data_IF_264900105423
#
_entry.id   IF_264900105423
#
_cell.length_a   1.000
_cell.length_b   1.000
_cell.length_c   1.000
_cell.angle_alpha   90.00
_cell.angle_beta   90.00
_cell.angle_gamma   90.00
#
_symmetry.space_group_name_H-M   'P 1'
#
loop_
_entity.id
_entity.type
_entity.pdbx_description
1 polymer ?
#
# COMPACT_ATOMS: atom_id res chain seq x y z
N UNK A 1 8.67 -21.71 -34.03
CA UNK A 1 8.62 -20.55 -32.66
C UNK A 1 7.13 -20.78 -32.93
N UNK A 2 6.50 -20.48 -31.58
CA UNK A 2 5.07 -19.89 -31.97
C UNK A 2 5.00 -18.13 -31.35
N UNK A 3 4.56 -17.41 -31.84
CA UNK A 3 4.33 -15.70 -31.45
C UNK A 3 4.58 -15.47 -30.42
N UNK A 4 3.97 -16.27 -29.38
CA UNK A 4 3.80 -16.37 -28.03
C UNK A 4 5.21 -16.42 -27.43
N UNK A 5 6.16 -17.56 -27.18
CA UNK A 5 7.71 -17.79 -27.15
C UNK A 5 8.88 -17.00 -27.33
N UNK A 6 8.30 -16.43 -28.99
CA UNK A 6 9.10 -15.12 -29.09
C UNK A 6 9.19 -14.16 -28.43
N UNK A 7 7.44 -13.49 -27.72
CA UNK A 7 7.58 -12.47 -27.38
C UNK A 7 7.97 -12.56 -25.87
N UNK A 8 7.13 -13.68 -25.32
CA UNK A 8 7.88 -13.70 -23.62
C UNK A 8 9.61 -13.99 -23.40
N UNK A 9 10.03 -14.15 -24.73
CA UNK A 9 11.61 -14.47 -24.93
C UNK A 9 12.35 -13.03 -25.00
N UNK A 10 11.63 -11.98 -25.51
CA UNK A 10 11.55 -10.39 -25.89
C UNK A 10 11.92 -10.31 -24.64
N UNK A 11 10.92 -10.05 -23.94
CA UNK A 11 10.31 -8.86 -22.78
C UNK A 11 11.49 -9.77 -21.59
N UNK A 12 11.57 -11.11 -21.04
CA UNK A 12 12.86 -11.21 -20.11
C UNK A 12 14.25 -11.09 -20.65
N UNK A 13 14.34 -11.04 -21.96
CA UNK A 13 16.00 -10.45 -22.37
C UNK A 13 16.48 -9.18 -22.07
N UNK A 14 14.92 -8.38 -22.11
CA UNK A 14 14.84 -6.69 -22.38
C UNK A 14 16.15 -6.21 -21.05
N UNK A 15 16.96 -5.49 -20.91
CA UNK A 15 17.73 -4.90 -20.60
C UNK A 15 16.96 -4.03 -18.97
N UNK A 16 16.10 -3.81 -19.79
CA UNK A 16 14.99 -2.20 -18.81
C UNK A 16 14.40 -2.99 -18.12
N UNK A 17 13.64 -4.19 -18.26
CA UNK A 17 12.83 -5.43 -17.70
C UNK A 17 13.44 -5.81 -16.39
N UNK A 18 14.61 -6.42 -16.61
CA UNK A 18 15.90 -6.95 -16.17
C UNK A 18 16.14 -6.16 -14.57
N UNK A 19 16.81 -4.67 -15.36
CA UNK A 19 17.21 -3.99 -13.87
C UNK A 19 16.19 -2.92 -12.98
N UNK A 20 15.08 -2.78 -13.83
CA UNK A 20 13.33 -2.44 -13.02
C UNK A 20 13.43 -3.37 -12.33
N UNK A 21 12.97 -4.66 -12.37
CA UNK A 21 12.47 -6.24 -11.57
C UNK A 21 13.72 -6.21 -10.49
N UNK A 22 15.17 -6.06 -10.77
CA UNK A 22 16.03 -6.11 -9.91
C UNK A 22 15.72 -4.50 -8.61
N UNK A 23 15.66 -3.55 -9.28
CA UNK A 23 15.32 -2.59 -8.38
C UNK A 23 14.29 -2.63 -7.24
N UNK A 24 13.02 -3.25 -7.75
CA UNK A 24 11.92 -3.51 -7.13
C UNK A 24 12.24 -4.61 -6.27
N UNK A 25 12.77 -5.58 -6.63
CA UNK A 25 13.47 -6.91 -5.65
C UNK A 25 14.22 -6.45 -4.35
N UNK A 26 15.14 -5.30 -5.14
CA UNK A 26 15.68 -4.55 -4.00
C UNK A 26 15.00 -3.91 -3.15
N UNK A 27 14.38 -3.01 -3.20
CA UNK A 27 13.35 -2.35 -2.51
C UNK A 27 12.24 -2.98 -1.73
N UNK A 28 12.10 -3.98 -2.06
CA UNK A 28 11.05 -5.13 -1.27
C UNK A 28 12.10 -6.09 -0.28
N UNK A 29 13.65 -6.40 -0.40
CA UNK A 29 14.68 -6.85 0.47
C UNK A 29 14.84 -5.50 1.37
N UNK A 30 15.00 -5.18 1.15
CA UNK A 30 14.83 -3.59 1.71
C UNK A 30 13.83 -3.40 3.06
N UNK A 31 12.77 -3.88 2.77
CA UNK A 31 11.63 -4.02 3.49
C UNK A 31 11.55 -4.69 4.51
N UNK A 32 11.74 -5.75 3.96
CA UNK A 32 12.07 -7.37 4.97
C UNK A 32 13.07 -7.46 5.82
N UNK A 33 14.28 -6.69 5.04
CA UNK A 33 15.41 -6.54 6.29
C UNK A 33 14.89 -5.42 7.38
N UNK A 34 14.63 -4.42 7.19
CA UNK A 34 14.10 -3.17 7.78
C UNK A 34 13.16 -3.63 9.01
N UNK A 35 12.17 -4.49 8.56
CA UNK A 35 11.52 -4.99 9.78
C UNK A 35 12.09 -6.32 10.77
N UNK A 36 12.91 -7.22 9.69
CA UNK A 36 13.77 -8.09 10.86
C UNK A 36 15.05 -7.66 11.74
N UNK A 37 15.26 -6.28 11.46
CA UNK A 37 16.36 -5.51 12.27
C UNK A 37 15.60 -4.75 12.98
N UNK A 38 14.54 -3.87 12.83
CA UNK A 38 13.96 -3.01 13.99
C UNK A 38 12.91 -3.95 14.60
N UNK A 39 12.62 -5.48 14.75
CA UNK A 39 11.89 -6.04 15.53
C UNK A 39 11.85 -7.07 16.11
N UNK A 40 11.73 -6.87 17.80
CA UNK A 40 13.02 -8.12 18.13
C UNK A 40 11.59 -9.12 19.23
N UNK A 41 12.54 -10.46 19.43
CA UNK A 41 11.47 -11.32 20.30
C UNK A 41 11.56 -10.69 21.52
N UNK A 42 10.12 -11.22 22.39
CA UNK A 42 9.70 -11.14 23.82
C UNK A 42 10.53 -12.78 24.30
N UNK A 43 11.81 -12.05 25.13
CA UNK A 43 12.61 -12.79 25.67
C UNK A 43 12.27 -12.90 27.31
N UNK A 44 12.07 -13.64 28.08
CA UNK A 44 12.09 -13.49 29.62
C UNK A 44 13.36 -12.53 30.05
N UNK A 45 14.26 -11.97 29.82
CA UNK A 45 15.30 -11.33 30.30
C UNK A 45 15.04 -9.95 29.46
N UNK A 46 14.36 -9.68 28.84
CA UNK A 46 13.84 -8.39 28.20
C UNK A 46 12.96 -7.96 29.13
N UNK A 47 11.61 -9.20 29.22
CA UNK A 47 10.61 -8.38 29.83
C UNK A 47 11.04 -8.31 31.09
N UNK A 48 11.96 -8.78 31.85
CA UNK A 48 12.19 -8.47 33.19
C UNK A 48 13.17 -7.33 33.17
N UNK A 49 13.58 -7.00 32.47
CA UNK A 49 14.58 -5.44 31.30
C UNK A 49 13.17 -4.31 31.46
N UNK A 50 12.27 -5.15 30.92
CA UNK A 50 11.03 -3.93 30.67
C UNK A 50 10.40 -3.34 31.77
N UNK A 51 10.30 -4.73 32.44
CA UNK A 51 9.52 -4.76 33.96
C UNK A 51 10.87 -3.80 35.06
N UNK A 52 11.87 -3.59 35.22
CA UNK A 52 12.53 -3.10 35.97
C UNK A 52 12.70 -1.70 35.47
N UNK A 53 12.47 -1.05 34.12
CA UNK A 53 12.62 -0.09 33.75
C UNK A 53 11.21 0.52 33.77
N UNK A 54 10.13 -0.06 33.83
CA UNK A 54 9.04 0.49 33.92
C UNK A 54 8.56 0.65 35.59
N UNK A 55 9.14 -0.58 36.57
CA UNK A 55 9.40 0.17 38.15
C UNK A 55 10.38 1.13 38.02
N UNK A 56 11.30 1.86 37.39
CA UNK A 56 12.14 2.56 37.77
C UNK A 56 11.18 3.97 37.13
N UNK A 57 10.35 3.83 36.12
CA UNK A 57 9.81 5.42 36.02
C UNK A 57 8.68 5.42 37.13
N UNK A 58 7.80 4.22 37.47
CA UNK A 58 6.93 4.57 38.17
C UNK A 58 7.31 5.02 39.69
N UNK A 59 8.88 4.89 39.65
CA UNK A 59 9.23 5.43 41.36
C UNK A 59 9.50 6.84 41.26
N UNK A 60 10.33 7.34 39.62
CA UNK A 60 10.56 8.68 39.21
C UNK A 60 9.11 9.08 39.31
N UNK A 61 8.17 8.74 38.56
CA UNK A 61 6.87 9.64 38.75
C UNK A 61 6.33 9.64 39.79
N UNK A 62 6.38 8.70 40.89
CA UNK A 62 5.74 9.52 42.28
C UNK A 62 6.43 10.26 43.11
N UNK A 63 7.95 9.96 42.77
CA UNK A 63 8.50 10.95 43.21
C UNK A 63 8.66 12.44 43.15
N UNK A 64 7.96 12.36 41.64
CA UNK A 64 7.86 14.03 41.28
C UNK A 64 6.43 14.54 41.78
N UNK A 65 5.45 13.62 41.81
CA UNK A 65 4.30 14.00 41.90
C UNK A 65 3.82 14.36 42.87
N UNK A 66 5.16 13.65 44.34
CA UNK A 66 4.73 13.91 45.13
C UNK A 66 5.44 15.16 45.78
N UNK A 67 6.47 15.81 45.09
CA UNK A 67 7.34 16.98 45.17
C UNK A 67 6.43 18.09 44.92
N UNK A 68 5.72 17.81 43.95
CA UNK A 68 4.97 18.85 42.96
C UNK A 68 3.58 19.22 44.11
N UNK A 69 3.20 18.07 44.92
CA UNK A 69 2.09 18.06 45.52
C UNK A 69 2.38 18.93 46.79
N UNK A 70 3.81 18.71 47.42
CA UNK A 70 4.29 19.45 48.32
C UNK A 70 4.42 20.51 47.89
N UNK A 71 5.17 21.38 46.66
CA UNK A 71 5.06 22.74 46.25
C UNK A 71 4.23 23.15 45.96
N UNK A 72 3.02 22.61 45.65
CA UNK A 72 1.73 23.45 45.60
C UNK A 72 0.96 23.42 46.91
N UNK A 73 1.27 22.50 47.94
CA UNK A 73 0.49 23.13 49.03
C UNK A 73 1.46 24.09 49.97
N UNK A 74 2.89 24.02 49.70
CA UNK A 74 3.37 25.38 50.21
C UNK A 74 3.60 26.42 49.71
N UNK A 75 3.18 26.36 48.45
CA UNK A 75 2.50 27.52 47.82
C UNK A 75 1.31 28.23 47.98
N UNK A 76 0.28 27.38 48.50
CA UNK A 76 -1.12 27.87 48.92
C UNK A 76 -1.42 29.00 50.22
N UNK A 77 -1.82 30.31 49.85
CA UNK A 77 -1.80 31.23 50.22
C UNK A 77 -0.73 32.04 49.83
N UNK A 78 -0.29 31.71 49.17
CA UNK A 78 0.94 33.27 48.74
C UNK A 78 0.45 33.18 46.98
N UNK A 79 1.06 34.30 46.11
CA UNK A 79 0.54 34.72 44.85
C UNK A 79 0.95 33.48 44.26
N UNK A 80 2.26 32.78 44.42
CA UNK A 80 2.29 31.57 43.49
C UNK A 80 1.31 30.57 43.84
N UNK A 81 0.38 30.63 44.06
CA UNK A 81 -0.90 29.42 44.21
C UNK A 81 -1.68 29.58 43.03
N UNK A 82 -1.57 30.41 42.35
CA UNK A 82 -2.16 30.71 40.58
C UNK A 82 -1.50 29.96 40.12
N UNK A 83 -0.07 29.68 40.01
CA UNK A 83 0.48 29.04 39.20
C UNK A 83 0.52 27.23 39.30
N UNK A 84 -0.41 26.44 39.90
CA UNK A 84 -0.67 25.46 40.35
C UNK A 84 -2.16 25.52 40.16
N UNK A 85 -2.54 23.80 39.64
CA UNK A 85 -3.87 23.55 39.94
C UNK A 85 -4.92 23.27 41.43
N UNK A 86 -5.86 23.26 41.61
CA UNK A 86 -6.35 22.44 42.94
C UNK A 86 -4.95 21.52 43.43
N UNK A 87 -4.56 21.35 44.53
CA UNK A 87 -3.80 20.12 45.00
C UNK A 87 -4.21 18.58 45.24
N UNK A 88 -5.75 18.66 45.02
CA UNK A 88 -6.36 17.69 44.97
C UNK A 88 -6.74 16.52 43.65
N UNK A 89 -6.48 17.78 42.30
CA UNK A 89 -6.32 17.65 41.07
C UNK A 89 -5.24 17.60 40.47
N UNK A 90 -4.10 17.18 41.35
CA UNK A 90 -2.35 16.99 40.84
C UNK A 90 -2.54 15.58 40.59
N UNK A 91 -2.25 14.86 39.13
CA UNK A 91 -2.03 13.85 38.44
C UNK A 91 -1.28 13.04 39.81
N UNK A 92 -1.73 12.02 40.09
CA UNK A 92 -0.99 10.80 41.50
C UNK A 92 -0.81 9.67 40.24
N UNK A 93 0.53 9.03 40.26
CA UNK A 93 0.48 7.80 39.11
C UNK A 93 0.53 6.74 40.08
N UNK A 94 -0.23 5.46 38.63
CA UNK A 94 -0.54 4.57 39.14
C UNK A 94 -0.21 3.55 38.56
N UNK A 95 -0.09 2.51 39.06
CA UNK A 95 1.16 1.19 38.68
C UNK A 95 0.43 0.87 37.34
N UNK A 96 -0.83 0.81 37.05
CA UNK A 96 -1.59 0.33 35.12
C UNK A 96 -1.12 1.44 34.55
N UNK A 97 -0.33 2.58 34.96
CA UNK A 97 0.49 3.80 34.14
C UNK A 97 1.21 3.26 33.38
N UNK A 98 2.01 2.52 34.61
CA UNK A 98 3.77 2.26 33.98
C UNK A 98 3.97 0.98 33.93
N UNK A 99 2.86 0.42 32.33
CA UNK A 99 3.10 -1.15 32.12
C UNK A 99 4.49 -1.41 31.26
N UNK A 100 4.96 -2.79 31.54
CA UNK A 100 6.38 -3.13 30.98
C UNK A 100 6.07 -3.38 29.42
N UNK A 101 4.68 -3.15 28.87
CA UNK A 101 4.98 -3.60 27.62
C UNK A 101 4.90 -2.44 26.92
N UNK A 102 4.85 -1.42 27.19
CA UNK A 102 5.52 -0.02 26.73
C UNK A 102 6.47 -0.22 26.79
N UNK A 103 7.57 -0.37 27.50
CA UNK A 103 8.92 -0.39 27.79
C UNK A 103 9.45 -1.55 26.66
N UNK A 104 9.01 -2.48 26.33
CA UNK A 104 9.24 -3.74 25.04
C UNK A 104 9.70 -2.76 24.14
N UNK A 105 10.79 -3.75 23.48
CA UNK A 105 10.27 -3.20 21.57
C UNK A 105 9.64 -4.11 21.19
N UNK A 106 9.17 -3.17 19.90
CA UNK A 106 7.91 -3.73 18.88
C UNK A 106 8.41 -4.94 18.77
N UNK A 107 7.58 -5.98 18.96
CA UNK A 107 7.59 -7.12 18.11
C UNK A 107 6.93 -7.46 17.35
N UNK A 108 7.14 -7.94 15.94
CA UNK A 108 6.60 -8.31 14.76
C UNK A 108 5.20 -9.13 14.93
N UNK A 109 4.07 -8.84 14.89
CA UNK A 109 2.86 -9.87 14.58
C UNK A 109 2.35 -9.56 13.76
N UNK A 110 2.61 -10.99 12.97
CA UNK A 110 2.55 -11.29 11.58
C UNK A 110 0.62 -11.50 11.11
N UNK A 111 0.07 -11.52 12.34
CA UNK A 111 -1.31 -11.58 11.73
C UNK A 111 -2.15 -9.86 12.19
N UNK A 112 -1.72 -8.99 12.61
CA UNK A 112 -1.76 -7.58 12.32
C UNK A 112 -1.14 -7.11 11.34
N UNK A 113 0.13 -6.83 11.25
CA UNK A 113 0.78 -6.11 10.62
C UNK A 113 1.33 -6.92 9.17
N UNK A 114 1.28 -8.13 8.84
CA UNK A 114 0.96 -8.73 7.27
C UNK A 114 0.16 -8.04 6.36
N UNK A 115 -0.84 -7.38 6.79
CA UNK A 115 -2.06 -7.28 5.66
C UNK A 115 -1.40 -5.89 5.13
N UNK A 116 -0.97 -5.19 5.91
CA UNK A 116 -0.68 -3.78 5.27
C UNK A 116 0.73 -4.01 4.55
N UNK A 117 1.56 -5.05 4.95
CA UNK A 117 2.87 -5.55 3.69
C UNK A 117 2.29 -6.11 2.70
N UNK A 118 1.31 -7.23 2.59
CA UNK A 118 0.73 -7.08 1.40
C UNK A 118 0.14 -6.30 0.49
N UNK A 119 -0.25 -5.40 1.07
CA UNK A 119 -0.53 -4.12 0.52
C UNK A 119 0.46 -3.33 -0.50
N UNK A 120 1.67 -3.18 0.67
CA UNK A 120 2.61 -2.08 -0.13
C UNK A 120 3.23 -2.85 -1.00
N UNK A 121 3.48 -4.85 -0.80
CA UNK A 121 4.17 -5.31 -1.91
C UNK A 121 2.78 -5.34 -3.50
N UNK A 122 1.38 -5.33 -3.14
CA UNK A 122 0.64 -4.82 -4.50
C UNK A 122 0.84 -3.87 -4.81
N UNK A 123 1.09 -2.48 -4.40
CA UNK A 123 1.71 -1.63 -4.70
C UNK A 123 2.73 -1.30 -5.21
N UNK A 124 3.97 -1.68 -4.95
CA UNK A 124 5.13 -1.88 -5.31
C UNK A 124 5.30 -2.67 -6.68
N UNK A 125 4.58 -3.79 -6.98
CA UNK A 125 4.62 -4.67 -8.12
C UNK A 125 3.61 -3.60 -9.06
N UNK A 126 2.64 -3.43 -8.45
CA UNK A 126 1.55 -2.69 -9.74
C UNK A 126 2.41 -1.57 -10.38
N UNK A 127 2.92 -0.60 -9.57
CA UNK A 127 4.00 0.35 -10.31
C UNK A 127 5.22 -0.27 -11.24
N UNK A 128 5.91 -1.64 -11.22
CA UNK A 128 6.48 -2.40 -11.96
C UNK A 128 5.61 -2.67 -12.74
N UNK A 129 5.05 -3.37 -12.86
CA UNK A 129 3.92 -4.26 -14.14
C UNK A 129 3.53 -2.82 -15.14
N UNK A 130 3.08 -1.89 -14.31
CA UNK A 130 2.57 -0.65 -15.07
C UNK A 130 3.51 -0.17 -15.93
N UNK A 131 4.90 -0.02 -15.28
CA UNK A 131 6.32 0.32 -16.22
C UNK A 131 6.44 -0.43 -17.34
N UNK A 132 6.65 -1.81 -16.86
CA UNK A 132 6.90 -2.92 -17.76
C UNK A 132 6.16 -3.01 -18.82
N UNK A 133 5.17 -2.79 -18.74
CA UNK A 133 3.84 -3.26 -19.88
C UNK A 133 3.56 -2.03 -20.81
N UNK A 134 3.87 -0.75 -20.30
CA UNK A 134 4.35 0.65 -20.95
C UNK A 134 5.32 0.28 -22.12
N UNK A 135 6.68 0.03 -21.39
CA UNK A 135 7.74 0.24 -22.14
C UNK A 135 7.76 -0.90 -23.09
N UNK A 136 7.17 -2.51 -22.46
CA UNK A 136 7.20 -3.73 -23.67
C UNK A 136 6.59 -3.15 -24.75
N UNK A 137 5.53 -3.09 -24.76
CA UNK A 137 4.91 -2.17 -26.46
C UNK A 137 5.23 -0.78 -26.74
N UNK A 138 4.97 0.05 -26.33
CA UNK A 138 5.63 1.30 -26.43
C UNK A 138 6.84 1.70 -27.38
N UNK A 139 7.91 1.10 -26.56
CA UNK A 139 9.47 1.40 -27.25
C UNK A 139 9.23 0.42 -28.63
N UNK A 140 8.62 -0.73 -28.96
CA UNK A 140 8.19 -1.57 -30.17
C UNK A 140 7.92 -0.47 -31.45
N UNK A 141 6.37 0.69 -30.32
CA UNK A 141 6.13 1.25 -31.56
C UNK A 141 7.03 2.62 -31.97
N UNK A 142 8.14 3.30 -30.79
CA UNK A 142 8.92 4.10 -31.13
C UNK A 142 10.12 3.69 -32.05
N UNK A 143 10.59 2.58 -31.94
CA UNK A 143 11.68 1.94 -32.87
C UNK A 143 11.27 1.49 -34.30
N UNK A 144 9.72 1.41 -34.50
CA UNK A 144 9.29 0.54 -35.74
C UNK A 144 9.15 -0.48 -35.67
N UNK A 145 9.59 -1.09 -34.85
CA UNK A 145 9.71 -2.93 -34.65
C UNK A 145 8.05 -3.12 -34.53
N UNK A 146 7.26 -3.18 -34.22
CA UNK A 146 5.96 -3.19 -34.49
C UNK A 146 5.31 -3.31 -35.72
N UNK A 147 5.91 -2.02 -36.25
CA UNK A 147 5.59 -2.01 -38.05
C UNK A 147 5.99 -2.85 -39.05
N UNK A 148 7.41 -3.56 -38.81
CA UNK A 148 7.73 -4.65 -39.13
C UNK A 148 7.67 -5.70 -38.83
N UNK A 149 6.60 -6.03 -37.69
CA UNK A 149 6.05 -7.28 -37.31
C UNK A 149 5.11 -7.53 -37.87
N UNK A 150 4.46 -6.66 -38.11
CA UNK A 150 2.87 -6.12 -39.07
C UNK A 150 2.53 -6.46 -40.48
N UNK A 151 3.58 -5.84 -41.10
CA UNK A 151 4.55 -6.33 -42.39
C UNK A 151 4.53 -7.73 -42.36
N UNK A 152 4.94 -8.53 -42.07
CA UNK A 152 5.40 -10.28 -42.00
C UNK A 152 3.86 -11.21 -41.07
N UNK A 153 2.83 -10.11 -40.25
CA UNK A 153 1.51 -10.38 -39.69
C UNK A 153 0.61 -9.76 -39.68
N UNK A 154 -0.23 -9.34 -40.43
CA UNK A 154 -1.54 -8.09 -40.78
C UNK A 154 -2.64 -8.41 -39.94
N UNK A 155 -2.17 -9.57 -38.87
CA UNK A 155 -3.35 -9.85 -37.80
C UNK A 155 -3.06 -9.05 -36.67
N UNK A 156 -3.49 -7.57 -36.64
CA UNK A 156 -3.01 -6.46 -35.30
C UNK A 156 -3.45 -6.67 -34.40
N UNK A 157 -4.82 -7.25 -34.30
CA UNK A 157 -5.35 -8.16 -33.03
C UNK A 157 -4.99 -9.12 -32.37
N UNK A 158 -4.29 -10.28 -33.35
CA UNK A 158 -3.72 -11.47 -32.68
C UNK A 158 -2.47 -10.94 -31.96
N UNK A 159 -1.60 -10.60 -32.81
CA UNK A 159 -0.50 -9.73 -32.32
C UNK A 159 -0.37 -9.07 -31.48
N UNK A 160 -1.31 -8.03 -30.99
CA UNK A 160 -1.49 -7.06 -29.74
C UNK A 160 -1.91 -7.89 -28.53
N UNK A 161 -2.77 -8.73 -28.61
CA UNK A 161 -3.63 -9.76 -28.04
C UNK A 161 -2.49 -10.75 -27.50
N UNK A 162 -1.76 -11.19 -28.11
CA UNK A 162 -0.32 -12.42 -28.01
C UNK A 162 0.46 -11.42 -27.05
N UNK A 163 0.92 -10.40 -27.30
CA UNK A 163 1.70 -9.46 -26.19
C UNK A 163 1.32 -9.50 -25.04
N UNK A 164 0.15 -8.66 -25.25
CA UNK A 164 -0.65 -8.58 -23.80
C UNK A 164 -1.13 -10.09 -22.85
N UNK A 165 -1.28 -11.33 -23.52
CA UNK A 165 -1.09 -12.35 -23.04
C UNK A 165 0.30 -12.61 -22.42
N UNK A 166 1.30 -12.68 -23.19
CA UNK A 166 2.66 -13.05 -23.25
C UNK A 166 2.89 -12.08 -21.40
N UNK A 167 2.58 -10.52 -21.60
CA UNK A 167 2.90 -9.91 -20.34
C UNK A 167 2.34 -9.98 -19.00
N UNK A 168 0.97 -10.55 -19.28
CA UNK A 168 0.33 -10.59 -18.42
C UNK A 168 0.62 -12.20 -17.94
N UNK A 169 0.80 -13.34 -18.48
CA UNK A 169 1.18 -14.51 -17.87
C UNK A 169 2.99 -14.54 -16.89
N UNK A 170 3.52 -13.52 -17.84
CA UNK A 170 4.87 -13.74 -17.33
C UNK A 170 4.65 -12.76 -15.68
N UNK A 171 4.05 -11.71 -15.78
CA UNK A 171 3.42 -10.90 -14.35
C UNK A 171 2.84 -11.72 -13.60
N UNK A 172 1.79 -12.45 -14.06
CA UNK A 172 1.07 -12.96 -12.90
C UNK A 172 2.35 -14.32 -12.20
N UNK A 173 3.15 -15.19 -12.94
CA UNK A 173 4.20 -15.87 -12.56
C UNK A 173 4.79 -15.39 -11.46
N UNK A 174 5.42 -14.47 -12.25
CA UNK A 174 6.18 -13.72 -11.16
C UNK A 174 5.48 -12.66 -9.68
N UNK A 175 4.66 -12.49 -10.00
CA UNK A 175 4.25 -11.99 -8.82
C UNK A 175 3.34 -13.24 -7.58
N UNK A 176 3.63 -14.21 -8.42
CA UNK A 176 3.46 -15.08 -7.52
C UNK A 176 4.32 -16.21 -6.81
N UNK A 177 5.70 -16.06 -7.60
CA UNK A 177 6.65 -16.06 -6.99
C UNK A 177 7.72 -15.30 -5.61
N UNK A 178 7.30 -13.87 -6.06
CA UNK A 178 7.64 -12.84 -5.32
C UNK A 178 6.77 -12.64 -4.44
N UNK A 179 5.14 -12.90 -4.18
CA UNK A 179 4.79 -13.13 -3.27
C UNK A 179 4.59 -14.00 -2.27
N UNK A 180 4.84 -15.40 -2.58
CA UNK A 180 5.51 -16.86 -1.69
C UNK A 180 6.77 -16.18 -1.46
N UNK A 181 7.24 -16.03 -2.13
CA UNK A 181 8.92 -15.94 -1.53
C UNK A 181 9.13 -14.63 -0.12
N UNK A 182 7.88 -13.16 -0.35
CA UNK A 182 7.50 -12.68 0.83
C UNK A 182 7.02 -13.17 1.93
N UNK A 183 5.83 -13.90 1.65
CA UNK A 183 5.22 -14.41 2.68
C UNK A 183 6.67 -14.81 3.65
N UNK A 184 6.56 -15.99 2.37
CA UNK A 184 7.52 -16.89 3.39
C UNK A 184 9.06 -16.26 4.09
N UNK A 185 9.40 -15.13 3.40
CA UNK A 185 10.31 -14.31 4.94
C UNK A 185 9.64 -13.48 5.75
N UNK A 186 8.52 -13.19 5.65
CA UNK A 186 7.96 -12.64 6.82
C UNK A 186 7.45 -13.48 7.71
N UNK A 187 7.16 -14.69 7.77
CA UNK A 187 6.69 -16.15 8.20
C UNK A 187 8.36 -15.97 9.37
N UNK A 188 9.25 -16.48 8.74
CA UNK A 188 10.79 -16.31 9.07
C UNK A 188 10.51 -15.32 10.11
N UNK A 189 10.80 -14.21 9.56
CA UNK A 189 10.65 -12.56 9.94
C UNK A 189 9.97 -12.54 11.88
N UNK A 190 8.43 -13.36 11.86
CA UNK A 190 7.39 -13.43 12.60
C UNK A 190 7.91 -14.53 13.73
N UNK A 191 8.52 -16.44 13.26
CA UNK A 191 9.43 -17.04 14.17
C UNK A 191 10.72 -16.89 15.35
N UNK A 192 11.22 -15.23 14.10
CA UNK A 192 12.56 -15.44 14.72
C UNK A 192 12.43 -14.03 15.74
N UNK A 193 11.74 -12.95 15.59
CA UNK A 193 11.71 -11.66 15.86
C UNK A 193 10.38 -11.43 16.45
N UNK A 194 9.41 -12.09 16.17
CA UNK A 194 7.82 -12.06 16.71
C UNK A 194 7.28 -13.43 16.69
N UNK A 195 5.30 -13.04 16.50
CA UNK A 195 5.06 -14.02 16.77
C UNK A 195 3.72 -14.39 15.57
N UNK A 196 3.66 -15.91 15.14
CA UNK A 196 2.31 -16.20 14.86
C UNK A 196 1.29 -16.73 15.33
N UNK A 197 1.12 -16.20 16.26
CA UNK A 197 -0.23 -16.45 17.28
C UNK A 197 -1.15 -15.76 16.36
N UNK A 198 -2.96 -16.92 16.46
CA UNK A 198 -3.57 -16.44 16.37
C UNK A 198 -3.69 -16.58 14.40
N UNK A 199 -2.63 -17.42 14.49
CA UNK A 199 -2.12 -17.95 12.81
C UNK A 199 -3.40 -19.06 12.39
N UNK A 200 -4.97 -18.91 12.40
CA UNK A 200 -5.48 -19.86 12.24
C UNK A 200 -5.53 -20.58 10.54
N UNK A 201 -6.32 -21.67 9.84
CA UNK A 201 -6.10 -21.72 8.61
C UNK A 201 -7.10 -20.76 7.84
N UNK A 202 -8.07 -20.41 8.42
CA UNK A 202 -8.83 -18.93 7.46
C UNK A 202 -8.21 -17.59 8.09
N UNK A 203 -6.82 -17.25 8.71
CA UNK A 203 -6.18 -16.36 8.58
C UNK A 203 -5.53 -16.58 7.41
N UNK A 204 -4.86 -17.77 6.91
CA UNK A 204 -3.99 -18.09 6.31
C UNK A 204 -4.92 -17.85 4.81
N UNK A 205 -5.90 -18.16 4.74
CA UNK A 205 -7.16 -18.07 3.77
C UNK A 205 -7.17 -16.78 3.15
N UNK A 206 -7.90 -15.79 4.53
CA UNK A 206 -7.52 -14.40 4.37
C UNK A 206 -6.34 -13.41 3.60
N UNK A 207 -5.42 -13.79 4.14
CA UNK A 207 -4.40 -13.84 3.49
C UNK A 207 -4.00 -14.04 2.04
N UNK A 208 -4.12 -15.46 1.34
CA UNK A 208 -4.11 -15.74 0.19
C UNK A 208 -5.18 -15.08 -0.33
N UNK A 209 -6.76 -14.57 0.07
CA UNK A 209 -7.37 -13.96 -0.66
C UNK A 209 -7.08 -12.67 -0.93
N UNK A 210 -6.46 -12.34 0.05
CA UNK A 210 -5.55 -10.52 -0.15
C UNK A 210 -4.42 -10.43 -1.17
N UNK A 211 -3.68 -11.58 -1.42
CA UNK A 211 -2.48 -11.69 -2.10
C UNK A 211 -3.00 -12.01 -3.53
N UNK A 212 -4.41 -12.76 -3.74
CA UNK A 212 -5.24 -12.61 -5.13
C UNK A 212 -5.51 -11.48 -5.41
N UNK A 213 -6.18 -10.52 -4.96
CA UNK A 213 -6.89 -9.68 -5.23
C UNK A 213 -5.00 -8.08 -5.26
N UNK A 214 -4.16 -8.59 -4.74
CA UNK A 214 -3.38 -7.61 -4.79
C UNK A 214 -2.91 -8.22 -6.21
N UNK A 215 -2.11 -9.35 -6.71
CA UNK A 215 -2.57 -10.24 -8.01
C UNK A 215 -3.44 -9.28 -9.20
N UNK A 216 -4.71 -9.28 -9.15
CA UNK A 216 -5.12 -8.57 -9.57
C UNK A 216 -4.96 -7.45 -10.38
N UNK A 217 -4.56 -6.20 -9.22
CA UNK A 217 -4.17 -4.99 -9.26
C UNK A 217 -3.07 -5.19 -10.03
N UNK A 218 -2.09 -5.81 -9.86
CA UNK A 218 -0.93 -6.09 -10.48
C UNK A 218 -1.00 -6.39 -12.07
N UNK A 219 -2.25 -6.94 -12.48
CA UNK A 219 -2.12 -7.61 -13.63
C UNK A 219 -2.83 -6.23 -14.27
N UNK A 220 -3.96 -5.64 -13.83
CA UNK A 220 -4.45 -4.80 -14.33
C UNK A 220 -3.42 -3.93 -14.26
N UNK A 221 -2.59 -2.99 -13.38
CA UNK A 221 -1.85 -1.96 -13.88
C UNK A 221 -0.68 -2.35 -15.34
N UNK A 222 -0.43 -3.72 -14.83
CA UNK A 222 0.31 -4.23 -15.91
C UNK A 222 -0.47 -3.92 -17.66
N UNK A 223 -1.49 -4.50 -17.66
CA UNK A 223 -3.11 -4.12 -18.79
C UNK A 223 -2.91 -2.76 -19.47
N UNK A 224 -3.02 -2.03 -18.04
CA UNK A 224 -3.39 0.02 -18.26
C UNK A 224 -1.77 0.55 -19.08
N UNK A 225 -0.73 0.06 -18.16
CA UNK A 225 0.36 0.72 -18.92
C UNK A 225 0.55 0.04 -20.35
N UNK A 226 0.55 -1.05 -20.50
CA UNK A 226 0.56 -1.81 -21.90
C UNK A 226 -0.91 -0.90 -22.67
N UNK A 227 -1.98 -0.57 -22.29
CA UNK A 227 -2.53 0.26 -22.98
C UNK A 227 -3.11 1.21 -23.47
N UNK A 228 -1.95 2.02 -22.58
CA UNK A 228 -1.55 3.74 -23.08
C UNK A 228 -1.24 3.72 -23.48
N UNK A 229 0.54 2.85 -23.60
CA UNK A 229 1.48 2.89 -24.47
C UNK A 229 1.09 2.71 -25.81
N UNK A 230 -0.29 1.78 -25.86
CA UNK A 230 -0.31 1.17 -27.25
C UNK A 230 -1.26 2.37 -28.39
N UNK A 231 -2.01 2.49 -27.37
CA UNK A 231 -3.16 4.25 -27.72
C UNK A 231 -1.96 5.71 -28.39
N UNK A 232 -1.23 5.76 -27.01
CA UNK A 232 -0.19 6.48 -27.45
C UNK A 232 1.31 6.48 -28.44
N UNK A 233 1.30 5.11 -28.82
CA UNK A 233 2.65 4.72 -29.60
C UNK A 233 3.83 5.19 -28.94
N UNK A 234 3.91 5.52 -27.45
CA UNK A 234 4.61 5.80 -27.37
C UNK A 234 4.92 5.38 -25.72
N UNK A 235 6.35 4.88 -25.12
CA UNK A 235 6.24 4.77 -23.34
C UNK A 235 6.05 5.84 -22.80
N UNK A 236 6.07 7.02 -23.65
CA UNK A 236 6.58 8.48 -22.97
C UNK A 236 4.83 8.83 -22.51
N UNK A 237 3.83 8.72 -23.24
CA UNK A 237 3.02 8.67 -23.31
C UNK A 237 2.04 7.97 -21.79
N UNK A 238 2.55 6.84 -21.76
CA UNK A 238 1.65 6.25 -20.38
C UNK A 238 2.28 5.83 -19.40
N UNK A 239 3.66 6.71 -19.58
CA UNK A 239 4.53 7.21 -18.22
C UNK A 239 4.14 9.03 -17.60
N UNK A 240 4.13 9.76 -18.97
CA UNK A 240 3.34 11.40 -18.79
C UNK A 240 1.86 11.31 -18.41
N UNK A 241 0.98 10.23 -19.00
CA UNK A 241 -0.25 9.94 -17.81
C UNK A 241 -0.11 9.85 -16.73
N UNK A 242 0.81 8.77 -16.06
CA UNK A 242 0.86 8.43 -14.59
C UNK A 242 1.24 9.33 -13.91
N UNK A 243 2.07 10.20 -14.86
CA UNK A 243 2.47 11.32 -13.73
C UNK A 243 1.14 12.57 -13.28
N UNK A 244 0.26 12.38 -14.85
CA UNK A 244 -0.39 13.57 -14.46
C UNK A 244 -1.66 12.87 -13.85
N UNK A 245 -1.52 11.50 -13.72
CA UNK A 245 -2.75 11.15 -13.31
C UNK A 245 -2.54 11.30 -11.44
N UNK A 246 -0.95 11.45 -11.25
CA UNK A 246 -0.40 11.59 -10.04
C UNK A 246 -0.74 12.75 -9.29
N UNK A 247 0.17 13.71 -10.02
CA UNK A 247 0.38 15.36 -10.01
C UNK A 247 -0.63 15.77 -9.82
N UNK A 248 -1.06 15.58 -10.99
CA UNK A 248 -2.52 16.96 -11.67
C UNK A 248 -3.79 16.31 -10.75
N UNK A 249 -3.70 14.42 -10.77
CA UNK A 249 -5.34 14.32 -10.16
C UNK A 249 -5.36 13.94 -9.38
N UNK A 250 -4.13 13.26 -8.51
CA UNK A 250 -4.22 13.12 -6.96
C UNK A 250 -3.70 14.08 -5.75
N UNK A 251 -2.65 14.63 -6.50
CA UNK A 251 -2.41 15.76 -5.58
C UNK A 251 -3.46 17.14 -5.54
N UNK A 252 -3.34 17.77 -7.32
CA UNK A 252 -3.49 18.80 -7.36
C UNK A 252 -5.28 18.86 -7.23
N UNK A 253 -5.97 18.22 -7.44
CA UNK A 253 -7.62 17.77 -7.94
C UNK A 253 -7.84 18.00 -5.92
N UNK A 254 -7.08 16.27 -5.01
CA UNK A 254 -7.29 16.59 -3.80
C UNK A 254 -7.27 17.85 -3.10
N UNK A 255 -6.13 18.69 -3.59
CA UNK A 255 -5.52 20.38 -2.59
C UNK A 255 -6.85 20.94 -3.20
N UNK A 256 -7.60 21.12 -4.28
CA UNK A 256 -8.58 21.66 -4.68
C UNK A 256 -9.97 21.33 -4.11
N UNK A 257 -10.14 20.35 -3.68
CA UNK A 257 -10.92 19.77 -3.34
C UNK A 257 -11.65 20.37 -1.37
N UNK A 258 -10.08 19.64 -1.28
CA UNK A 258 -9.97 20.19 0.23
C UNK A 258 -9.82 21.80 0.75
N UNK A 259 -9.65 22.55 -0.26
CA UNK A 259 -9.74 24.18 -0.18
C UNK A 259 -11.21 24.29 -0.08
N UNK A 260 -12.28 23.87 -1.18
CA UNK A 260 -13.57 23.81 -1.57
C UNK A 260 -13.99 23.27 -0.53
N UNK A 261 -13.90 22.49 0.24
CA UNK A 261 -14.39 21.62 1.61
C UNK A 261 -15.44 21.01 0.81
N UNK A 262 -15.30 20.11 -0.14
CA UNK A 262 -16.13 19.34 -0.84
C UNK A 262 -16.07 18.19 0.14
N UNK A 263 -17.67 17.66 0.45
CA UNK A 263 -17.33 16.39 1.32
C UNK A 263 -16.97 15.27 0.58
N UNK A 264 -17.06 14.88 1.60
CA UNK A 264 -15.82 13.36 1.44
C UNK A 264 -14.56 13.50 -0.04
N UNK A 265 -13.86 14.46 -0.32
CA UNK A 265 -13.01 14.46 -1.21
C UNK A 265 -12.51 13.46 -1.39
N UNK A 266 -11.89 12.33 -0.36
CA UNK A 266 -10.78 10.93 -0.60
C UNK A 266 -11.94 10.45 -1.66
N UNK A 267 -12.83 10.46 -1.37
CA UNK A 267 -13.90 9.75 -2.50
C UNK A 267 -13.72 10.00 -4.27
N UNK A 268 -13.18 10.97 -4.29
CA UNK A 268 -12.37 11.26 -5.45
C UNK A 268 -11.03 11.20 -6.18
N UNK A 269 -10.82 10.47 -5.34
CA UNK A 269 -9.25 10.10 -5.33
C UNK A 269 -9.03 9.08 -5.60
N UNK A 270 -7.57 8.16 -6.02
CA UNK A 270 -7.60 6.67 -6.42
C UNK A 270 -6.75 5.83 -5.52
N UNK A 271 -6.19 6.48 -4.60
CA UNK A 271 -6.13 5.40 -2.93
C UNK A 271 -7.12 4.76 -2.66
N UNK A 272 -7.88 5.64 -2.05
CA UNK A 272 -9.20 4.94 -1.24
C UNK A 272 -9.66 3.60 -2.01
N UNK A 273 -10.37 3.90 -3.37
CA UNK A 273 -10.61 2.76 -4.05
C UNK A 273 -9.89 1.65 -4.56
N UNK A 274 -8.72 2.13 -4.23
CA UNK A 274 -7.13 0.66 -3.89
C UNK A 274 -7.19 0.72 -2.92
N UNK A 275 -7.72 0.90 -1.71
CA UNK A 275 -8.01 0.43 -0.01
C UNK A 275 -8.77 -0.31 -0.31
N UNK A 276 -10.01 0.15 -0.94
CA UNK A 276 -11.02 -0.73 -0.36
C UNK A 276 -10.83 -1.75 -1.32
N UNK A 277 -10.49 -1.73 -2.38
CA UNK A 277 -10.57 -3.14 -3.03
C UNK A 277 -9.15 -4.17 -2.31
N UNK A 278 -8.35 -4.26 -1.51
CA UNK A 278 -7.22 -4.66 -0.69
C UNK A 278 -8.48 -4.60 0.53
N UNK A 279 -8.37 -4.20 1.15
CA UNK A 279 -8.94 -4.25 2.86
C UNK A 279 -10.86 -4.45 2.66
N UNK A 280 -11.47 -5.27 1.90
CA UNK A 280 -12.45 -5.33 1.35
C UNK A 280 -13.62 -3.79 1.47
N UNK A 281 -13.01 -2.87 2.41
CA UNK A 281 -13.67 -1.56 2.14
C UNK A 281 -13.01 -0.44 2.97
N UNK A 282 -12.98 0.82 2.56
CA UNK A 282 -12.57 2.02 3.23
C UNK A 282 -13.40 2.96 3.38
N UNK A 283 -13.27 3.52 4.18
CA UNK A 283 -13.82 5.08 5.05
C UNK A 283 -13.32 6.31 4.28
N UNK A 284 -14.46 6.86 3.98
CA UNK A 284 -14.54 8.19 3.31
C UNK A 284 -15.06 8.93 4.33
N UNK A 285 -14.32 10.11 4.86
CA UNK A 285 -15.03 10.89 6.30
C UNK A 285 -15.26 12.21 5.57
N UNK A 286 -15.92 12.55 6.13
CA UNK A 286 -16.00 14.54 5.84
C UNK A 286 -15.71 14.83 7.12
N UNK A 287 -14.84 15.35 7.08
CA UNK A 287 -13.99 16.27 7.86
C UNK A 287 -14.45 17.74 8.51
N UNK A 288 -15.29 18.30 7.08
CA UNK A 288 -16.51 19.34 7.66
C UNK A 288 -17.49 19.26 7.87
N UNK A 289 -18.42 18.13 8.12
CA UNK A 289 -19.07 17.69 9.05
C UNK A 289 -19.42 17.28 10.24
N UNK A 290 -20.14 17.77 10.94
CA UNK A 290 -20.06 17.85 12.28
C UNK A 290 -21.24 17.41 13.07
N UNK A 291 -21.71 15.83 13.19
CA UNK A 291 -22.69 15.15 14.18
C UNK A 291 -22.35 15.72 15.65
N UNK A 292 -22.98 16.19 16.29
CA UNK A 292 -22.91 16.69 17.92
C UNK A 292 -23.25 15.64 18.73
N UNK A 293 -22.62 15.00 19.71
CA UNK A 293 -23.15 13.88 20.61
C UNK A 293 -22.35 14.47 22.13
N UNK A 294 -23.10 14.78 23.20
CA UNK A 294 -22.57 14.66 24.24
C UNK A 294 -21.60 13.83 24.86
N UNK A 295 -21.47 12.48 24.52
CA UNK A 295 -20.51 11.57 24.87
C UNK A 295 -19.42 11.42 24.22
N UNK A 296 -19.88 11.40 22.58
CA UNK A 296 -18.14 11.37 21.72
C UNK A 296 -17.96 12.62 21.15
N UNK A 297 -18.51 14.05 21.51
CA UNK A 297 -17.87 15.17 20.92
C UNK A 297 -18.97 15.20 19.49
N UNK A 298 -17.84 16.20 18.35
CA UNK A 298 -18.25 15.81 17.04
C UNK A 298 -17.52 15.02 16.00
N UNK A 299 -18.96 14.08 16.14
CA UNK A 299 -18.16 12.68 14.30
C UNK A 299 -18.49 13.39 13.36
N UNK A 300 -17.41 13.28 12.50
CA UNK A 300 -17.75 13.24 11.25
C UNK A 300 -18.83 12.50 10.74
N UNK A 301 -19.40 12.96 9.65
CA UNK A 301 -20.07 12.42 8.71
C UNK A 301 -19.42 11.05 7.87
N UNK A 302 -19.64 9.73 7.61
CA UNK A 302 -18.72 8.71 6.63
C UNK A 302 -19.66 8.09 5.72
N UNK A 303 -18.57 8.09 4.54
CA UNK A 303 -19.27 7.02 3.55
C UNK A 303 -18.10 5.81 3.56
N UNK A 304 -18.66 4.61 3.22
CA UNK A 304 -18.09 3.16 3.12
C UNK A 304 -17.98 3.39 1.81
N UNK A 305 -16.81 3.16 1.55
CA UNK A 305 -16.58 2.14 -0.39
C UNK A 305 -16.25 0.56 0.06
N UNK A 306 -16.96 0.29 -0.50
CA UNK A 306 -16.98 -1.46 -0.49
C UNK A 306 -15.90 -2.13 -1.83
N UNK A 307 -15.02 -3.28 -1.61
CA UNK A 307 -14.57 -3.39 -2.52
C UNK A 307 -15.33 -4.33 -3.62
N UNK A 308 -16.97 -4.58 -3.65
CA UNK A 308 -17.62 -5.02 -4.89
C UNK A 308 -17.37 -3.26 -6.05
N UNK A 309 -17.53 -2.35 -5.31
CA UNK A 309 -17.70 -0.98 -5.71
C UNK A 309 -16.41 -0.51 -6.58
N UNK A 310 -15.22 -0.53 -5.86
CA UNK A 310 -14.11 -0.35 -6.17
C UNK A 310 -13.64 -1.40 -7.17
N UNK A 311 -14.38 -2.55 -7.41
CA UNK A 311 -13.91 -3.63 -8.46
C UNK A 311 -14.47 -3.18 -9.70
N UNK A 312 -15.76 -2.23 -9.15
CA UNK A 312 -16.37 -2.50 -10.88
C UNK A 312 -15.88 -1.00 -11.24
N UNK A 313 -15.32 0.04 -10.58
CA UNK A 313 -14.72 1.09 -10.90
C UNK A 313 -13.32 1.05 -11.39
N UNK A 314 -13.23 0.09 -11.46
CA UNK A 314 -11.20 -0.50 -11.75
C UNK A 314 -11.36 -1.42 -12.81
N UNK A 315 -12.27 -2.23 -12.96
CA UNK A 315 -12.74 -2.68 -13.96
C UNK A 315 -13.03 -2.23 -15.19
N UNK A 316 -13.67 -1.12 -14.66
CA UNK A 316 -13.75 -0.54 -15.84
C UNK A 316 -12.73 0.57 -16.31
N UNK A 317 -12.19 0.64 -15.79
CA UNK A 317 -10.85 2.00 -15.80
C UNK A 317 -10.24 0.70 -16.88
N UNK A 318 -10.49 -0.19 -16.36
CA UNK A 318 -8.99 -1.42 -17.40
C UNK A 318 -9.97 -1.65 -18.88
N UNK A 319 -10.73 -1.63 -18.84
CA UNK A 319 -11.87 -1.97 -19.73
C UNK A 319 -11.92 -0.50 -20.63
N UNK A 320 -12.00 0.07 -20.21
CA UNK A 320 -12.09 1.37 -21.11
C UNK A 320 -10.87 1.46 -22.18
N UNK A 321 -9.61 1.20 -20.94
CA UNK A 321 -8.47 1.71 -21.52
C UNK A 321 -7.76 0.49 -22.36
N UNK A 322 -7.97 -0.62 -22.10
CA UNK A 322 -7.30 -1.81 -23.02
C UNK A 322 -8.49 -2.12 -24.07
N UNK A 323 -9.72 -1.60 -24.07
CA UNK A 323 -10.67 -1.69 -24.82
C UNK A 323 -10.60 -1.06 -25.89
N UNK A 324 -9.93 0.10 -26.18
CA UNK A 324 -9.70 1.34 -26.64
C UNK A 324 -8.60 1.25 -27.65
N UNK A 325 -7.57 0.76 -26.66
CA UNK A 325 -6.26 0.40 -27.00
C UNK A 325 -6.59 -0.81 -28.92
N UNK A 326 -7.37 -1.81 -28.40
CA UNK A 326 -7.86 -3.31 -28.77
C UNK A 326 -8.25 -2.44 -30.33
N UNK A 327 -9.70 -2.00 -29.70
CA UNK A 327 -10.64 -0.90 -30.67
C UNK A 327 -9.47 -0.07 -31.53
N UNK A 328 -8.49 0.83 -31.68
CA UNK A 328 -7.93 1.73 -32.64
C UNK A 328 -7.12 0.79 -33.13
N UNK A 329 -6.91 -0.31 -32.62
CA UNK A 329 -6.33 -1.70 -33.52
C UNK A 329 -6.84 -2.12 -34.85
N UNK A 330 -7.77 -2.48 -34.30
CA UNK A 330 -9.56 -2.76 -35.10
C UNK A 330 -9.37 -2.50 -36.36
N UNK A 331 -9.78 -1.52 -36.25
CA UNK A 331 -9.78 -0.68 -37.10
C UNK A 331 -9.30 0.36 -38.25
N UNK A 332 -7.95 -0.59 -37.85
CA UNK A 332 -6.47 -0.03 -39.10
C UNK A 332 -6.07 -1.64 -39.83
N UNK A 333 -7.32 -2.59 -39.49
CA UNK A 333 -6.78 -3.79 -40.17
C UNK A 333 -7.36 -3.26 -41.67
N UNK A 334 -6.70 -3.88 -42.68
CA UNK A 334 -7.17 -3.94 -43.98
C UNK A 334 -8.15 -5.06 -44.08
N UNK A 335 -9.78 -4.69 -43.99
CA UNK A 335 -10.57 -5.94 -44.66
C UNK A 335 -10.55 -6.15 -46.22
#
# INVERSE_FOLDING_TARGET
MSLYTAETRRLTKRRFTRFFVLGTLLVLAAIVAGMFFTNHKASPERLAAAQAEADSQYQFAVQQASKETADCQAAQGTPAAQNYPPCDQIYQPAREDFRAEWYMDPMFDFREQFGFLVTALAALLAVMAFVIGATYVGAEWSSGGMMNLLLWRPRRLQVLGTKLAALLVSLGVFTVVVSAAWTGLFVLTAQLRGTLAGMTSGAWQSILLMELRGMVLVLAAGAVGFGLASLGRHTAMALGAAIGAIIVFQFGLGTVLSLAKVPFAEAYLVPVWALAWMDKSAVATDWNSCDYSSTSGCEPATITITWPMAGGVLAAVVLLIVGAAMWTMRSRDVT
#
